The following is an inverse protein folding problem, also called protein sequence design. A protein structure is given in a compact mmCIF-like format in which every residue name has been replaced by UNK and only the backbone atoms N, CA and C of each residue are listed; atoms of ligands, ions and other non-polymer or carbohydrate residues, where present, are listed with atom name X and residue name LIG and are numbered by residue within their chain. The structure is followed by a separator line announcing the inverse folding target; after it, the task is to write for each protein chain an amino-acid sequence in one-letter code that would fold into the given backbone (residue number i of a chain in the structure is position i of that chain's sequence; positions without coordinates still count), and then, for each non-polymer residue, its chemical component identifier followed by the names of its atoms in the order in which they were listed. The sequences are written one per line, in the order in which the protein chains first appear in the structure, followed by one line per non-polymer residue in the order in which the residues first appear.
data_IF_159114937645
#
_entry.id   IF_159114937645
#
_cell.length_a   1.000
_cell.length_b   1.000
_cell.length_c   1.000
_cell.angle_alpha   90.00
_cell.angle_beta   90.00
_cell.angle_gamma   90.00
#
_symmetry.space_group_name_H-M   'P 1'
#
loop_
_entity.id
_entity.type
_entity.pdbx_description
1 polymer ?
#
# COMPACT_ATOMS: atom_id res chain seq x y z
N UNK A 1 2.39 3.14 -5.06
CA UNK A 1 3.78 3.83 -4.41
C UNK A 1 3.24 5.46 -5.04
N UNK A 2 3.79 6.37 -4.40
CA UNK A 2 4.23 7.85 -4.68
C UNK A 2 4.70 8.13 -6.63
N UNK A 3 3.67 8.86 -7.11
CA UNK A 3 4.20 9.46 -8.28
C UNK A 3 5.43 10.25 -8.87
N UNK A 4 6.10 10.36 -7.51
CA UNK A 4 8.06 10.70 -7.67
C UNK A 4 8.55 9.69 -8.07
N UNK A 5 8.02 8.67 -7.36
CA UNK A 5 8.80 7.76 -7.73
C UNK A 5 8.50 6.60 -9.31
N UNK A 6 7.01 6.63 -9.24
CA UNK A 6 7.22 6.26 -10.82
C UNK A 6 7.47 6.76 -11.83
N UNK A 7 7.68 8.46 -11.66
CA UNK A 7 8.00 9.09 -12.57
C UNK A 7 9.80 8.85 -13.01
N UNK A 8 10.77 8.47 -11.89
CA UNK A 8 11.65 8.28 -11.87
C UNK A 8 12.27 6.98 -12.64
N UNK A 9 11.30 5.61 -11.87
CA UNK A 9 11.99 4.71 -12.38
C UNK A 9 11.15 4.24 -13.42
N UNK A 10 10.02 4.95 -14.19
CA UNK A 10 9.43 4.87 -16.08
C UNK A 10 10.37 5.03 -16.69
N UNK A 11 10.90 6.54 -16.22
CA UNK A 11 11.98 7.40 -17.03
C UNK A 11 13.40 6.07 -16.97
N UNK A 12 14.00 5.32 -16.37
CA UNK A 12 15.31 4.55 -16.13
C UNK A 12 14.85 3.59 -16.55
N UNK A 13 13.69 2.91 -16.50
CA UNK A 13 13.62 1.97 -17.12
C UNK A 13 13.30 1.99 -19.00
N UNK A 14 12.69 2.88 -19.24
CA UNK A 14 12.21 3.15 -20.31
C UNK A 14 14.13 3.87 -21.33
N UNK A 15 14.43 4.60 -20.81
CA UNK A 15 15.52 4.72 -20.93
C UNK A 15 16.90 3.70 -21.26
N UNK A 16 16.88 2.86 -20.30
CA UNK A 16 17.73 1.26 -20.19
C UNK A 16 17.50 0.34 -21.86
N UNK A 17 15.92 0.64 -21.66
CA UNK A 17 15.56 0.18 -23.17
C UNK A 17 15.71 0.20 -24.64
N UNK A 18 15.61 1.58 -24.30
CA UNK A 18 15.53 2.66 -25.33
C UNK A 18 16.97 2.61 -26.24
N UNK A 19 16.86 3.02 -27.96
CA UNK A 19 18.26 3.19 -28.17
C UNK A 19 19.01 4.51 -27.59
N UNK A 20 20.41 4.22 -28.03
CA UNK A 20 21.02 5.65 -26.84
C UNK A 20 21.08 6.78 -27.18
N UNK A 21 20.62 6.69 -28.88
CA UNK A 21 19.96 7.99 -29.42
C UNK A 21 18.74 8.90 -29.15
N UNK A 22 18.02 7.77 -28.51
CA UNK A 22 16.57 7.97 -28.02
C UNK A 22 16.71 8.85 -26.41
N UNK A 23 17.66 8.08 -25.81
CA UNK A 23 17.66 8.10 -24.06
C UNK A 23 16.90 9.55 -23.97
N UNK A 24 17.24 10.43 -23.83
CA UNK A 24 16.23 11.62 -23.41
C UNK A 24 14.67 11.85 -23.23
N UNK A 25 14.50 11.33 -24.70
CA UNK A 25 13.07 10.93 -25.58
C UNK A 25 12.34 10.06 -24.36
N UNK A 26 13.35 8.98 -24.26
CA UNK A 26 13.10 7.85 -23.69
C UNK A 26 12.86 8.00 -21.85
N UNK A 27 13.60 8.63 -21.34
CA UNK A 27 13.64 9.21 -19.99
C UNK A 27 12.29 10.15 -20.01
N UNK A 28 11.55 11.18 -20.09
CA UNK A 28 10.62 11.67 -20.36
C UNK A 28 9.45 10.99 -20.54
N UNK A 29 9.25 10.02 -21.94
CA UNK A 29 8.31 9.23 -22.09
C UNK A 29 7.84 8.26 -20.97
N UNK A 30 9.15 7.32 -20.89
CA UNK A 30 9.54 6.26 -19.65
C UNK A 30 8.45 6.85 -18.51
N UNK A 31 8.60 8.36 -17.77
CA UNK A 31 8.18 9.04 -16.79
C UNK A 31 6.46 9.53 -17.00
N UNK A 32 6.27 9.86 -18.12
CA UNK A 32 4.89 9.92 -18.35
C UNK A 32 4.02 8.42 -18.98
N UNK A 33 4.65 7.48 -19.17
CA UNK A 33 3.91 6.62 -19.58
C UNK A 33 3.66 5.80 -17.95
N UNK A 34 4.26 5.60 -17.23
CA UNK A 34 4.80 4.89 -15.88
C UNK A 34 3.60 6.21 -14.69
N UNK A 35 2.86 7.14 -15.04
CA UNK A 35 2.57 7.84 -14.54
C UNK A 35 0.81 7.64 -15.07
N UNK A 36 0.69 7.18 -15.78
CA UNK A 36 -0.53 7.19 -16.94
C UNK A 36 -1.43 6.82 -16.17
N UNK A 37 -1.13 4.91 -15.34
CA UNK A 37 -2.35 4.31 -14.60
C UNK A 37 -3.23 5.25 -13.95
N UNK A 38 -2.06 5.68 -12.88
CA UNK A 38 -2.68 6.59 -11.65
C UNK A 38 -3.67 7.77 -12.18
N UNK A 39 -3.84 8.14 -13.48
CA UNK A 39 -4.61 9.38 -14.06
C UNK A 39 -5.84 8.74 -14.15
N UNK A 40 -6.39 7.50 -13.24
CA UNK A 40 -7.71 7.26 -13.09
C UNK A 40 -8.38 7.98 -11.99
N UNK A 41 -7.24 8.48 -10.78
CA UNK A 41 -7.61 9.13 -10.13
C UNK A 41 -8.72 10.27 -10.87
N UNK A 42 -8.33 11.19 -11.82
CA UNK A 42 -9.10 12.19 -12.36
C UNK A 42 -10.73 12.08 -12.50
N UNK A 43 -11.27 10.91 -13.22
CA UNK A 43 -12.26 10.53 -14.02
C UNK A 43 -13.43 9.99 -12.65
N UNK A 44 -12.62 8.98 -11.63
CA UNK A 44 -12.69 8.65 -10.57
C UNK A 44 -13.36 9.54 -9.33
N UNK A 45 -12.70 10.99 -9.14
CA UNK A 45 -12.98 11.84 -8.49
C UNK A 45 -14.35 12.68 -9.22
N UNK A 46 -14.74 12.49 -10.06
CA UNK A 46 -16.14 12.98 -11.18
C UNK A 46 -17.32 12.33 -10.54
N UNK A 47 -17.23 10.86 -10.20
CA UNK A 47 -18.18 10.44 -9.63
C UNK A 47 -19.16 10.81 -7.77
N UNK A 48 -18.14 11.26 -7.10
CA UNK A 48 -18.62 11.61 -5.93
C UNK A 48 -18.41 10.92 -5.09
N UNK A 49 -18.03 9.30 -5.33
CA UNK A 49 -18.59 8.46 -4.20
C UNK A 49 -17.31 8.08 -3.55
N UNK A 50 -16.70 8.33 -2.55
CA UNK A 50 -15.30 8.05 -2.02
C UNK A 50 -15.13 6.97 -1.34
N UNK A 51 -15.87 6.01 -1.59
CA UNK A 51 -15.80 4.32 -1.36
C UNK A 51 -15.24 3.44 -2.77
N UNK A 52 -16.09 4.21 -3.68
CA UNK A 52 -15.58 3.74 -5.13
C UNK A 52 -14.54 4.82 -5.59
N UNK A 53 -14.22 5.98 -5.18
CA UNK A 53 -12.23 6.59 -5.52
C UNK A 53 -11.62 5.73 -4.72
N UNK A 54 -12.02 4.97 -3.65
CA UNK A 54 -10.69 4.50 -2.61
C UNK A 54 -10.34 2.97 -3.62
N UNK A 55 -12.05 2.24 -3.85
CA UNK A 55 -11.80 0.97 -4.43
C UNK A 55 -11.63 0.25 -5.86
N UNK A 56 -11.71 1.22 -6.19
CA UNK A 56 -12.38 1.55 -7.89
C UNK A 56 -10.68 2.13 -8.61
N UNK A 57 -9.58 3.02 -7.66
CA UNK A 57 -8.48 3.27 -8.22
C UNK A 57 -7.50 2.02 -8.16
N UNK A 58 -7.02 1.91 -8.59
CA UNK A 58 -5.24 0.44 -9.24
C UNK A 58 -6.38 -0.21 -9.45
N UNK A 59 -7.54 -0.56 -9.99
CA UNK A 59 -8.34 -1.58 -10.76
C UNK A 59 -7.99 -1.55 -12.20
N UNK A 60 -9.17 -1.36 -13.28
CA UNK A 60 -8.77 -1.33 -14.43
C UNK A 60 -7.46 -0.86 -15.05
N UNK A 61 -7.18 -0.07 -14.99
CA UNK A 61 -6.10 1.02 -15.10
C UNK A 61 -4.35 0.39 -15.21
N UNK A 62 -4.59 -0.46 -13.79
CA UNK A 62 -3.57 -1.11 -13.53
C UNK A 62 -3.48 -2.68 -13.66
N UNK A 63 -4.37 -3.19 -14.11
CA UNK A 63 -4.45 -4.49 -14.47
C UNK A 63 -3.67 -5.38 -15.89
N UNK A 64 -2.99 -6.28 -15.21
CA UNK A 64 -1.44 -6.49 -16.14
C UNK A 64 -2.00 -7.47 -17.71
N UNK A 65 -3.98 -7.63 -17.07
CA UNK A 65 -4.81 -7.61 -18.19
C UNK A 65 -5.33 -7.05 -19.47
N UNK A 66 -5.69 -5.90 -18.87
CA UNK A 66 -5.77 -4.60 -19.81
C UNK A 66 -4.71 -3.85 -20.20
N UNK A 67 -3.36 -3.69 -19.63
CA UNK A 67 -2.44 -2.74 -19.73
C UNK A 67 -1.47 -3.26 -21.00
N UNK A 68 -1.47 -4.66 -21.42
CA UNK A 68 -0.85 -4.96 -22.46
C UNK A 68 -1.35 -4.60 -24.17
N UNK A 69 -2.91 -4.34 -23.61
CA UNK A 69 -3.68 -4.06 -25.00
C UNK A 69 -3.12 -2.23 -24.69
N UNK A 70 -3.30 -1.42 -24.14
CA UNK A 70 -2.80 0.05 -23.94
C UNK A 70 -1.93 0.05 -24.79
N UNK A 71 -0.85 -0.74 -24.30
CA UNK A 71 0.46 -0.90 -24.45
C UNK A 71 0.73 -0.84 -25.87
N UNK A 72 -0.24 -1.71 -26.49
CA UNK A 72 -0.35 -2.01 -28.06
C UNK A 72 -1.07 -0.83 -28.68
N UNK A 73 -1.89 -0.31 -28.39
CA UNK A 73 -2.75 0.78 -28.61
C UNK A 73 -1.89 2.25 -28.96
N UNK A 74 -0.68 2.38 -27.96
CA UNK A 74 0.08 3.61 -27.96
C UNK A 74 1.02 3.23 -28.99
N UNK A 75 1.88 2.15 -28.73
CA UNK A 75 2.48 1.61 -29.55
C UNK A 75 2.37 1.62 -30.97
N UNK A 76 1.13 1.29 -31.56
CA UNK A 76 0.90 1.16 -32.91
C UNK A 76 0.43 2.87 -33.43
N UNK A 77 0.14 3.18 -32.74
CA UNK A 77 -0.18 5.03 -32.95
C UNK A 77 0.88 5.61 -33.13
N UNK A 78 1.59 5.12 -32.37
CA UNK A 78 3.93 6.51 -32.88
C UNK A 78 3.96 5.45 -33.80
N UNK A 79 4.23 3.97 -33.77
CA UNK A 79 4.42 3.75 -34.91
C UNK A 79 3.98 4.47 -36.21
N UNK A 80 2.87 4.56 -36.50
CA UNK A 80 2.20 4.96 -37.44
C UNK A 80 2.59 6.19 -37.80
N UNK A 81 2.56 6.98 -36.50
CA UNK A 81 2.62 8.76 -36.89
C UNK A 81 4.19 8.75 -37.50
N UNK A 82 5.20 7.94 -36.65
CA UNK A 82 6.24 8.39 -37.73
C UNK A 82 7.36 8.71 -36.48
N UNK A 83 8.50 9.03 -36.48
CA UNK A 83 9.76 9.55 -35.32
C UNK A 83 9.98 8.64 -34.82
N UNK A 84 10.94 8.06 -33.71
CA UNK A 84 11.33 7.60 -32.97
C UNK A 84 10.86 6.18 -32.68
N UNK A 85 9.91 5.89 -32.50
CA UNK A 85 8.99 4.45 -32.38
C UNK A 85 9.11 4.14 -33.95
N UNK A 86 8.85 4.65 -34.83
CA UNK A 86 8.64 3.80 -36.21
C UNK A 86 9.69 3.40 -36.44
N UNK A 87 11.16 4.59 -36.38
CA UNK A 87 12.54 4.09 -36.71
C UNK A 87 13.16 3.23 -35.49
N UNK A 88 12.55 2.80 -34.26
CA UNK A 88 13.15 1.38 -33.58
C UNK A 88 11.95 1.16 -32.89
N UNK A 89 11.10 0.35 -34.27
CA UNK A 89 9.94 -0.11 -33.03
C UNK A 89 10.11 -1.33 -31.94
N UNK A 90 10.64 -2.15 -31.91
CA UNK A 90 10.99 -3.63 -30.96
C UNK A 90 11.46 -2.54 -29.37
N UNK A 91 12.42 -2.28 -29.58
CA UNK A 91 12.75 -0.95 -28.82
C UNK A 91 11.64 0.10 -28.10
N UNK A 92 10.90 0.25 -28.70
CA UNK A 92 9.98 1.03 -28.20
C UNK A 92 8.69 0.26 -27.75
N UNK A 93 8.54 -1.18 -28.44
CA UNK A 93 7.76 -1.68 -28.30
C UNK A 93 8.17 -2.49 -26.40
N UNK A 94 9.05 -2.40 -26.27
CA UNK A 94 9.37 -3.07 -24.98
C UNK A 94 9.67 -1.78 -23.92
N UNK A 95 9.97 -0.62 -24.59
CA UNK A 95 9.97 0.20 -23.32
C UNK A 95 8.62 1.21 -22.93
N UNK A 96 7.29 1.19 -23.81
CA UNK A 96 6.32 1.20 -23.26
C UNK A 96 5.67 -0.15 -22.51
N UNK A 97 5.87 -0.99 -23.18
CA UNK A 97 4.99 -2.56 -22.49
C UNK A 97 5.56 -2.36 -20.74
N UNK A 98 7.18 -2.34 -20.77
CA UNK A 98 7.79 -2.55 -19.33
C UNK A 98 7.29 -1.76 -18.59
N UNK A 99 7.00 0.23 -18.90
CA UNK A 99 6.74 1.27 -18.14
C UNK A 99 5.23 0.81 -17.24
N UNK A 100 4.39 0.12 -17.90
CA UNK A 100 3.03 0.43 -18.17
C UNK A 100 3.09 -1.07 -17.30
N UNK A 101 3.89 -1.72 -17.82
CA UNK A 101 3.39 -3.16 -16.44
C UNK A 101 4.45 -2.62 -15.06
N UNK A 102 5.27 -1.99 -15.38
CA UNK A 102 6.10 -1.59 -14.19
C UNK A 102 5.13 -0.94 -12.70
N UNK A 103 4.21 -0.17 -13.40
CA UNK A 103 4.16 0.67 -12.53
C UNK A 103 2.95 -0.23 -11.70
N UNK A 104 2.08 -0.94 -11.69
CA UNK A 104 1.55 -1.55 -11.10
C UNK A 104 1.63 -2.88 -10.22
N UNK A 105 3.26 -3.08 -11.04
CA UNK A 105 3.90 -4.50 -10.06
C UNK A 105 4.54 -3.66 -9.00
N UNK A 106 5.41 -2.41 -8.71
CA UNK A 106 5.57 -1.81 -7.79
C UNK A 106 4.40 -1.39 -7.19
N UNK A 107 3.05 -1.25 -7.47
CA UNK A 107 1.74 -0.58 -5.99
C UNK A 107 1.37 -2.10 -5.46
N UNK A 108 1.38 -2.97 -6.27
CA UNK A 108 1.65 -4.39 -5.24
C UNK A 108 2.64 -4.26 -4.15
N UNK A 109 3.12 -3.59 -3.81
CA UNK A 109 4.71 -3.66 -2.71
C UNK A 109 3.92 -2.68 -1.70
N UNK A 110 2.88 -1.87 -1.91
CA UNK A 110 2.23 -0.88 -0.49
C UNK A 110 0.93 -1.90 -0.54
N UNK A 111 0.71 -1.33 0.92
CA UNK A 111 -0.42 -2.02 1.42
C UNK A 111 -1.53 -1.39 0.52
N UNK A 112 -1.91 -0.22 0.18
CA UNK A 112 -2.86 0.12 -0.59
C UNK A 112 -3.89 -0.72 -1.19
N UNK A 113 -3.26 -2.07 -1.79
CA UNK A 113 -3.59 -2.93 -2.51
C UNK A 113 -3.91 -2.44 -4.32
N UNK A 114 -3.76 -3.86 -5.33
CA UNK A 114 -3.40 -3.57 -6.63
C UNK A 114 -4.41 -4.52 -6.95
N UNK A 115 -5.43 -4.43 -8.00
CA UNK A 115 -5.92 -5.17 -8.50
C UNK A 115 -5.51 -5.75 -9.81
N UNK A 116 -4.37 -6.19 -9.90
CA UNK A 116 -3.40 -7.16 -11.36
C UNK A 116 -4.11 -7.75 -12.31
N UNK A 117 -5.01 -8.71 -11.48
CA UNK A 117 -6.10 -9.55 -12.24
C UNK A 117 -7.66 -9.03 -12.34
N UNK A 118 -7.24 -7.46 -12.76
CA UNK A 118 -9.23 -6.75 -13.01
C UNK A 118 -9.30 -7.26 -14.41
N UNK A 119 -10.58 -7.47 -14.76
CA UNK A 119 -12.00 -7.75 -13.46
C UNK A 119 -12.11 -8.97 -12.99
N UNK A 120 -11.07 -10.03 -12.96
CA UNK A 120 -11.03 -11.66 -12.28
C UNK A 120 -11.46 -10.94 -10.72
N UNK A 121 -12.68 -11.85 -10.19
CA UNK A 121 -13.11 -11.54 -8.66
C UNK A 121 -11.94 -11.59 -7.51
N UNK A 122 -10.50 -11.38 -7.86
CA UNK A 122 -9.58 -11.54 -6.92
C UNK A 122 -9.65 -10.35 -5.90
N UNK A 123 -9.17 -10.18 -4.79
CA UNK A 123 -8.58 -9.51 -4.28
C UNK A 123 -7.54 -8.44 -4.32
N UNK A 124 -7.78 -7.46 -4.10
CA UNK A 124 -6.21 -6.73 -4.48
C UNK A 124 -5.00 -7.08 -3.79
N UNK A 125 -3.84 -7.06 -4.72
CA UNK A 125 -2.50 -7.89 -4.09
C UNK A 125 -1.88 -6.57 -3.58
N UNK A 126 -1.52 -7.06 -1.94
CA UNK A 126 -0.46 -6.23 -1.13
C UNK A 126 0.36 -6.77 -0.46
N UNK A 127 1.64 -7.13 -1.21
CA UNK A 127 3.43 -7.79 -0.51
C UNK A 127 3.19 -6.89 0.84
N UNK A 128 3.08 -5.37 0.57
CA UNK A 128 3.46 -4.28 2.10
C UNK A 128 4.74 -4.44 2.33
N UNK A 129 5.50 -4.66 1.13
CA UNK A 129 7.17 -4.63 1.95
C UNK A 129 7.40 -2.70 1.54
N UNK A 130 6.62 -2.03 1.16
CA UNK A 130 7.35 -1.02 1.05
C UNK A 130 6.19 0.19 1.50
N UNK A 131 6.84 0.99 1.75
CA UNK A 131 5.62 2.41 1.91
C UNK A 131 5.52 3.23 1.08
N UNK A 132 4.29 4.10 0.53
CA UNK A 132 3.76 4.84 -0.51
C UNK A 132 4.63 5.28 -0.91
N UNK A 133 5.64 6.23 0.19
CA UNK A 133 6.42 6.87 0.00
C UNK A 133 7.51 6.48 0.77
N UNK A 134 8.83 6.46 -0.11
CA UNK A 134 10.30 5.67 0.47
C UNK A 134 11.31 6.45 -0.41
N UNK A 135 11.99 7.36 0.36
CA UNK A 135 13.17 8.40 -0.73
C UNK A 135 13.91 7.07 -0.59
N UNK A 136 14.37 6.30 -0.16
CA UNK A 136 15.67 5.08 -0.28
C UNK A 136 15.52 4.49 -1.44
N UNK A 137 14.18 3.99 -1.31
CA UNK A 137 13.77 3.47 -2.65
C UNK A 137 13.46 4.39 -4.21
N UNK A 138 12.96 5.41 -4.22
CA UNK A 138 12.93 6.32 -5.12
C UNK A 138 14.69 6.99 -5.24
N UNK A 139 15.54 7.48 -4.74
CA UNK A 139 16.86 8.20 -4.91
C UNK A 139 17.83 7.31 -5.82
N UNK A 140 17.89 6.32 -5.92
CA UNK A 140 18.99 5.69 -6.88
C UNK A 140 17.84 6.04 -8.43
N UNK A 141 16.85 5.47 -8.28
CA UNK A 141 16.38 5.80 -10.18
C UNK A 141 16.72 7.50 -10.28
N UNK A 142 15.97 8.41 -9.42
CA UNK A 142 16.36 9.86 -9.54
C UNK A 142 17.99 9.97 -9.96
N UNK A 143 18.70 9.34 -9.24
CA UNK A 143 19.92 9.83 -9.57
C UNK A 143 20.73 9.16 -10.70
N UNK A 144 20.01 8.09 -10.94
CA UNK A 144 20.24 7.14 -12.68
C UNK A 144 19.50 8.16 -13.51
N UNK A 145 18.63 8.92 -13.56
CA UNK A 145 17.71 9.79 -14.56
C UNK A 145 18.53 10.94 -14.68
N UNK A 146 19.06 11.58 -13.50
CA UNK A 146 20.24 12.95 -13.54
C UNK A 146 21.25 12.41 -14.30
N UNK A 147 22.04 11.40 -13.60
CA UNK A 147 23.26 10.90 -14.47
C UNK A 147 23.13 10.68 -16.06
N UNK A 148 22.18 10.07 -16.43
CA UNK A 148 21.71 9.92 -17.87
C UNK A 148 21.22 10.85 -18.72
N UNK A 149 20.73 11.85 -17.84
CA UNK A 149 20.09 12.90 -18.58
C UNK A 149 21.67 14.05 -19.43
N UNK A 150 22.54 13.88 -18.49
CA UNK A 150 23.89 15.00 -18.17
C UNK A 150 24.99 14.33 -19.04
N UNK A 151 25.40 13.09 -18.46
CA UNK A 151 26.31 12.47 -19.16
C UNK A 151 26.35 12.04 -20.12
N UNK A 152 27.91 11.36 -20.96
CA UNK A 152 28.18 10.42 -21.77
C UNK A 152 27.65 9.32 -22.24
N UNK A 153 27.49 8.83 -23.34
CA UNK A 153 26.36 7.23 -22.90
C UNK A 153 27.06 6.18 -21.97
N UNK A 154 28.37 6.32 -22.02
CA UNK A 154 29.03 4.85 -21.44
C UNK A 154 28.31 5.38 -19.65
N UNK A 155 28.93 6.63 -19.23
CA UNK A 155 28.07 6.46 -18.63
C UNK A 155 26.82 6.60 -17.71
N UNK A 156 25.81 6.92 -18.62
CA UNK A 156 24.22 6.98 -18.59
C UNK A 156 24.10 5.40 -18.67
N UNK A 157 25.37 4.65 -19.62
CA UNK A 157 24.41 2.87 -19.29
C UNK A 157 24.72 2.83 -18.10
N UNK A 158 25.92 2.88 -16.99
CA UNK A 158 26.19 2.12 -16.28
C UNK A 158 25.16 2.91 -15.39
N UNK A 159 25.26 4.09 -15.03
CA UNK A 159 24.23 4.99 -13.98
C UNK A 159 23.06 4.42 -14.05
N UNK A 160 22.29 3.98 -15.19
CA UNK A 160 20.59 3.32 -15.07
C UNK A 160 21.14 1.63 -15.00
N UNK A 161 21.75 1.57 -15.02
CA UNK A 161 22.13 -0.15 -14.77
C UNK A 161 22.59 0.10 -13.22
N UNK A 162 23.20 0.78 -13.03
CA UNK A 162 23.57 0.42 -11.45
C UNK A 162 21.97 1.24 -10.80
N UNK A 163 21.23 1.97 -10.85
CA UNK A 163 19.96 2.63 -10.51
C UNK A 163 18.72 1.39 -10.47
N UNK A 164 18.93 0.63 -11.86
CA UNK A 164 17.93 -0.27 -11.53
C UNK A 164 18.33 -1.49 -10.70
N UNK A 165 20.01 -2.12 -10.39
CA UNK A 165 20.38 -3.18 -9.87
C UNK A 165 20.17 -2.70 -8.03
N UNK A 166 20.19 -1.03 -7.45
CA UNK A 166 20.35 -0.69 -6.41
C UNK A 166 18.27 -0.70 -6.06
N UNK A 167 17.51 -0.51 -7.08
CA UNK A 167 16.37 -0.12 -6.46
C UNK A 167 15.74 -2.23 -6.57
N UNK A 168 16.23 -2.94 -7.31
CA UNK A 168 15.87 -4.55 -6.85
C UNK A 168 16.78 -4.46 -5.62
N UNK A 169 17.74 -4.23 -5.95
CA UNK A 169 18.44 -4.71 -4.17
C UNK A 169 17.38 -4.29 -3.11
N UNK A 170 17.09 -3.03 -3.04
CA UNK A 170 16.37 -2.44 -2.01
C UNK A 170 15.05 -3.14 -1.67
N UNK A 171 14.41 -3.27 -2.98
CA UNK A 171 13.23 -4.05 -3.08
C UNK A 171 13.40 -6.25 -2.34
N UNK A 172 14.57 -6.52 -2.50
CA UNK A 172 14.79 -7.60 -1.81
C UNK A 172 15.02 -7.48 -0.37
N UNK A 173 15.80 -6.76 -0.37
CA UNK A 173 15.97 -5.93 1.19
C UNK A 173 14.63 -5.76 1.99
N UNK A 174 13.66 -5.49 1.50
CA UNK A 174 12.45 -4.67 1.99
C UNK A 174 11.40 -5.98 2.20
N UNK A 175 11.50 -7.39 1.26
CA UNK A 175 10.91 -8.27 1.69
C UNK A 175 11.86 -9.18 2.68
N UNK A 176 12.85 -9.24 2.53
CA UNK A 176 13.74 -9.64 3.89
C UNK A 176 13.43 -9.31 5.49
N UNK A 177 13.49 -7.87 5.46
CA UNK A 177 13.00 -7.26 6.60
C UNK A 177 11.69 -7.52 6.77
N UNK A 178 10.63 -7.65 5.69
CA UNK A 178 9.06 -8.18 6.43
C UNK A 178 9.17 -9.04 6.71
N UNK A 179 9.86 -10.36 6.11
CA UNK A 179 9.81 -11.46 6.53
C UNK A 179 10.47 -12.10 8.12
N UNK A 180 11.78 -11.05 8.34
CA UNK A 180 12.10 -11.00 10.07
C UNK A 180 10.88 -10.51 10.79
N UNK A 181 10.38 -9.45 10.36
CA UNK A 181 9.21 -8.56 11.22
C UNK A 181 8.04 -9.88 11.45
N UNK A 182 7.61 -10.22 10.15
CA UNK A 182 6.55 -11.40 10.43
C UNK A 182 7.12 -12.36 11.89
N UNK A 183 8.24 -12.89 11.47
CA UNK A 183 8.79 -14.13 12.24
C UNK A 183 8.49 -13.78 13.99
N UNK A 184 8.85 -12.44 13.96
CA UNK A 184 9.13 -11.85 15.32
C UNK A 184 7.46 -11.88 15.77
N UNK A 185 6.42 -11.28 14.86
CA UNK A 185 5.28 -11.14 15.06
C UNK A 185 4.14 -12.79 15.72
N UNK A 186 5.15 -13.27 14.63
CA UNK A 186 3.96 -15.06 14.80
C UNK A 186 4.70 -15.52 16.12
N UNK A 187 5.58 -15.21 16.73
CA UNK A 187 5.97 -15.84 17.70
C UNK A 187 5.39 -15.18 19.19
N UNK A 188 5.12 -13.69 18.79
CA UNK A 188 4.24 -12.44 19.82
C UNK A 188 2.51 -13.01 20.13
N UNK A 189 2.21 -13.08 18.62
CA UNK A 189 0.58 -13.43 18.43
C UNK A 189 0.33 -14.85 19.16
N UNK A 190 1.43 -15.57 18.78
CA UNK A 190 1.36 -17.05 18.99
C UNK A 190 1.44 -17.12 21.06
N UNK A 191 1.78 -16.48 21.61
CA UNK A 191 2.11 -16.09 22.85
C UNK A 191 1.31 -15.68 23.06
N UNK A 192 0.50 -14.86 22.86
CA UNK A 192 -0.95 -14.74 23.21
C UNK A 192 -2.25 -15.52 22.70
N UNK A 193 -2.49 -16.19 22.09
CA UNK A 193 -3.06 -17.43 21.94
C UNK A 193 -3.97 -17.21 20.95
N UNK A 194 -3.37 -16.29 19.84
CA UNK A 194 -3.84 -15.57 18.30
C UNK A 194 -2.76 -16.20 16.83
N UNK A 195 -2.46 -17.39 16.99
CA UNK A 195 -1.96 -18.16 16.32
C UNK A 195 -1.96 -18.01 14.30
N UNK A 196 -3.00 -18.00 13.96
CA UNK A 196 -4.43 -18.51 13.40
C UNK A 196 -5.32 -16.63 12.56
N UNK A 197 -4.58 -15.85 13.71
CA UNK A 197 -4.92 -14.11 13.81
C UNK A 197 -4.66 -13.79 12.00
N UNK A 198 -5.32 -13.30 11.08
CA UNK A 198 -5.28 -12.51 10.20
C UNK A 198 -4.62 -11.28 10.44
N UNK A 199 -3.43 -11.34 9.32
CA UNK A 199 -2.68 -10.20 10.02
C UNK A 199 -1.90 -9.42 8.80
N UNK A 200 -1.54 -8.37 8.82
CA UNK A 200 -0.73 -7.60 7.94
C UNK A 200 0.36 -6.61 8.41
N UNK A 201 1.55 -6.74 7.68
CA UNK A 201 2.68 -6.26 7.91
C UNK A 201 3.11 -4.56 7.08
N UNK A 202 3.54 -3.80 7.68
CA UNK A 202 3.97 -3.08 6.63
C UNK A 202 4.95 -1.87 7.31
N UNK A 203 5.99 -1.66 6.41
CA UNK A 203 6.71 -0.39 6.68
C UNK A 203 6.48 0.88 7.34
N UNK A 204 6.53 1.65 8.40
CA UNK A 204 6.23 3.18 8.53
C UNK A 204 6.06 4.39 7.60
N UNK A 205 5.96 4.96 7.99
CA UNK A 205 6.29 5.95 6.20
C UNK A 205 8.23 6.46 6.30
N UNK A 206 8.43 6.71 5.12
CA UNK A 206 10.07 6.86 4.88
C UNK A 206 11.04 5.83 4.80
N UNK A 207 10.36 5.39 5.12
CA UNK A 207 11.67 3.55 5.38
C UNK A 207 11.21 2.43 5.52
N UNK A 208 12.07 1.30 5.90
CA UNK A 208 11.95 0.16 5.91
C UNK A 208 12.16 -0.62 7.31
N UNK A 209 12.47 0.31 8.31
CA UNK A 209 13.29 -0.24 9.31
C UNK A 209 12.53 -0.45 10.36
N UNK A 210 11.56 0.53 10.38
CA UNK A 210 10.43 0.07 11.61
C UNK A 210 8.99 -0.20 10.61
N UNK A 211 8.29 -1.20 11.64
CA UNK A 211 7.42 -1.89 10.66
C UNK A 211 6.42 -2.13 11.68
N UNK A 212 4.64 -1.89 11.12
CA UNK A 212 4.15 -2.33 11.68
C UNK A 212 3.11 -3.19 11.72
N UNK A 213 2.44 -4.03 12.65
CA UNK A 213 1.71 -5.19 12.37
C UNK A 213 1.08 -5.42 12.97
N UNK A 214 -0.65 -5.05 12.34
CA UNK A 214 -2.26 -5.32 12.93
C UNK A 214 -2.50 -7.21 12.52
N UNK A 215 -3.05 -7.44 13.46
CA UNK A 215 -3.64 -8.70 13.69
C UNK A 215 -5.63 -8.71 13.95
N UNK A 216 -6.79 -9.26 13.68
CA UNK A 216 -7.64 -9.42 13.78
C UNK A 216 -8.06 -10.02 14.54
N UNK A 217 -8.92 -9.92 15.89
CA UNK A 217 -9.19 -10.76 17.05
C UNK A 217 -10.88 -10.63 16.46
N UNK A 218 -11.37 -11.65 17.69
CA UNK A 218 -12.86 -11.88 17.89
C UNK A 218 -13.65 -10.16 17.90
N UNK A 219 -13.24 -9.39 18.95
CA UNK A 219 -13.30 -8.18 19.62
C UNK A 219 -13.02 -7.17 18.70
N UNK A 220 -12.40 -6.97 17.70
CA UNK A 220 -11.39 -5.86 17.24
C UNK A 220 -10.08 -6.54 16.48
N UNK A 221 -8.88 -5.71 17.06
CA UNK A 221 -7.65 -5.96 16.62
C UNK A 221 -6.86 -5.61 17.95
N UNK A 222 -5.45 -6.30 17.36
CA UNK A 222 -4.06 -5.92 18.46
C UNK A 222 -3.40 -5.37 16.91
N UNK A 223 -2.28 -3.97 17.52
CA UNK A 223 -1.12 -3.62 16.80
C UNK A 223 -0.27 -3.31 17.76
N UNK A 224 1.13 -3.71 16.64
CA UNK A 224 2.15 -3.71 17.09
C UNK A 224 3.26 -3.04 16.47
N UNK A 225 4.33 -2.40 16.73
CA UNK A 225 5.37 -1.83 16.17
C UNK A 225 6.46 -2.67 16.70
N UNK A 226 7.58 -2.99 15.28
CA UNK A 226 8.74 -3.75 15.65
C UNK A 226 10.18 -2.68 14.76
N UNK A 227 10.76 -2.13 15.15
CA UNK A 227 12.33 -1.72 14.68
C UNK A 227 12.99 -3.28 14.39
N UNK A 228 13.51 -3.00 12.87
CA UNK A 228 14.62 -4.27 12.95
C UNK A 228 16.05 -3.94 13.47
N UNK A 229 16.40 -2.63 14.00
CA UNK A 229 17.80 -2.09 14.36
C UNK A 229 17.69 -1.85 15.94
N UNK A 230 16.57 -1.65 16.47
CA UNK A 230 16.84 -1.29 18.00
C UNK A 230 15.80 -2.25 18.80
N UNK A 231 14.87 -2.96 18.45
CA UNK A 231 14.09 -3.58 19.20
C UNK A 231 14.96 -4.83 19.24
N UNK A 232 15.15 -5.80 20.43
CA UNK A 232 15.58 -6.88 21.17
C UNK A 232 14.53 -7.87 21.96
N UNK A 233 13.97 -7.24 22.20
CA UNK A 233 12.88 -8.13 23.14
C UNK A 233 11.76 -8.37 22.32
N UNK A 234 10.77 -9.16 22.97
CA UNK A 234 9.55 -9.61 22.02
C UNK A 234 8.56 -8.84 21.55
N UNK A 235 8.21 -8.81 20.42
CA UNK A 235 7.18 -7.64 19.85
C UNK A 235 5.72 -7.62 20.70
N UNK A 236 5.40 -6.38 21.18
CA UNK A 236 4.50 -6.17 22.18
C UNK A 236 3.28 -5.55 21.43
N UNK A 237 2.28 -6.06 21.48
CA UNK A 237 0.78 -5.61 20.64
C UNK A 237 -0.20 -4.91 21.83
N UNK A 238 -0.55 -3.93 21.43
CA UNK A 238 -1.67 -3.40 22.20
C UNK A 238 -3.15 -3.59 21.53
N UNK A 239 -4.40 -3.71 22.25
CA UNK A 239 -5.57 -4.38 21.68
C UNK A 239 -6.64 -3.38 21.46
N UNK A 240 -7.23 -3.41 20.79
CA UNK A 240 -8.29 -2.08 20.47
C UNK A 240 -9.79 -2.97 20.30
N UNK A 241 -10.59 -2.46 20.47
CA UNK A 241 -11.99 -2.76 20.57
C UNK A 241 -12.23 -2.41 18.95
N UNK A 242 -13.32 -3.14 18.58
CA UNK A 242 -14.55 -2.76 17.12
C UNK A 242 -15.55 -3.05 17.17
N UNK A 243 -16.89 -2.17 17.02
CA UNK A 243 -18.19 -2.63 17.02
C UNK A 243 -18.39 -3.46 16.37
N UNK A 244 -17.49 -5.34 16.40
CA UNK A 244 -17.76 -5.95 15.35
C UNK A 244 -19.40 -6.63 15.24
N UNK A 245 -20.32 -6.40 15.97
CA UNK A 245 -21.84 -6.83 16.01
C UNK A 245 -22.37 -6.04 14.79
N UNK A 246 -22.14 -4.66 14.77
CA UNK A 246 -22.29 -4.13 14.40
C UNK A 246 -22.22 -4.09 12.65
N UNK A 247 -21.03 -4.35 12.58
CA UNK A 247 -20.31 -4.71 11.37
C UNK A 247 -21.12 -5.99 10.54
N UNK A 248 -20.96 -6.79 11.52
CA UNK A 248 -21.39 -8.24 11.06
C UNK A 248 -23.07 -8.01 11.21
N UNK A 249 -23.94 -7.63 11.76
CA UNK A 249 -25.27 -6.77 10.90
C UNK A 249 -25.23 -6.04 9.62
N UNK A 250 -24.17 -4.84 9.39
CA UNK A 250 -23.99 -4.32 8.18
C UNK A 250 -23.63 -4.96 7.28
N UNK A 251 -23.30 -6.39 6.99
CA UNK A 251 -22.76 -6.62 5.67
C UNK A 251 -23.17 -6.88 4.52
N UNK A 252 -24.38 -6.84 4.60
CA UNK A 252 -25.50 -6.71 3.49
C UNK A 252 -25.24 -5.02 2.75
N UNK A 253 -24.72 -4.07 3.51
CA UNK A 253 -24.71 -2.91 3.19
C UNK A 253 -23.96 -2.38 1.71
N UNK A 254 -23.67 -2.31 0.65
CA UNK A 254 -22.69 -2.36 -0.64
C UNK A 254 -21.71 -2.06 -0.73
N UNK A 255 -21.55 -0.38 0.16
CA UNK A 255 -20.31 0.19 0.70
C UNK A 255 -19.59 -0.76 1.71
N UNK A 256 -19.73 -1.46 3.00
CA UNK A 256 -19.51 -2.52 3.83
C UNK A 256 -18.64 -3.24 3.06
N UNK A 257 -19.90 -4.24 2.25
CA UNK A 257 -19.34 -5.58 1.57
C UNK A 257 -17.86 -4.79 0.30
N UNK A 258 -17.80 -3.64 -0.42
CA UNK A 258 -17.16 -3.30 -1.03
C UNK A 258 -16.15 -2.98 -0.19
N UNK A 259 -15.45 -2.64 0.90
CA UNK A 259 -14.86 -2.66 1.83
C UNK A 259 -13.97 -3.50 2.16
N UNK A 260 -15.01 -4.15 3.08
CA UNK A 260 -14.24 -5.48 3.01
C UNK A 260 -13.75 -6.51 2.20
N UNK A 261 -13.67 -6.50 1.41
CA UNK A 261 -13.07 -7.05 -0.03
C UNK A 261 -12.20 -6.46 -0.69
N UNK A 262 -12.47 -5.24 -0.27
CA UNK A 262 -11.23 -4.32 -0.60
C UNK A 262 -9.65 -4.43 0.23
N UNK A 263 -10.60 -4.22 1.36
CA UNK A 263 -9.14 -4.41 2.87
C UNK A 263 -9.12 -5.63 3.25
N UNK A 264 -9.40 -6.44 2.60
CA UNK A 264 -9.52 -7.94 3.09
C UNK A 264 -9.45 -8.38 4.45
N UNK A 265 -11.03 -7.67 4.81
CA UNK A 265 -11.58 -7.36 5.78
C UNK A 265 -10.65 -7.30 7.37
N UNK A 266 -9.64 -6.36 6.85
CA UNK A 266 -9.10 -5.18 7.96
C UNK A 266 -9.36 -4.07 8.21
N UNK A 267 -10.82 -3.85 8.79
CA UNK A 267 -11.26 -3.10 9.15
C UNK A 267 -11.51 -2.85 10.69
N UNK A 268 -11.82 -1.54 10.69
CA UNK A 268 -12.30 -1.23 12.47
C UNK A 268 -13.65 -0.27 12.21
N UNK A 269 -14.52 -1.24 13.01
CA UNK A 269 -15.93 -0.71 13.17
C UNK A 269 -16.17 0.33 14.07
N UNK A 270 -16.78 1.38 13.99
CA UNK A 270 -17.21 2.24 15.10
C UNK A 270 -18.33 3.26 15.13
N UNK A 271 -19.76 2.80 15.87
CA UNK A 271 -20.90 3.45 15.85
C UNK A 271 -20.96 4.41 16.88
N UNK A 272 -21.40 5.69 15.98
CA UNK A 272 -21.16 6.59 17.09
C UNK A 272 -22.68 7.65 16.39
N UNK A 273 -23.55 7.87 17.71
CA UNK A 273 -24.86 8.61 16.93
C UNK A 273 -25.47 8.07 16.56
N UNK A 274 -25.41 6.93 16.35
CA UNK A 274 -26.10 5.08 15.30
C UNK A 274 -25.77 5.36 14.00
N UNK A 275 -24.65 6.17 13.33
CA UNK A 275 -24.06 5.94 11.94
C UNK A 275 -22.77 5.11 12.38
N UNK A 276 -23.00 3.99 11.19
CA UNK A 276 -21.69 3.10 11.22
C UNK A 276 -20.46 3.81 10.49
N UNK A 277 -19.56 3.86 10.91
CA UNK A 277 -18.48 4.13 10.21
C UNK A 277 -17.10 3.08 10.03
N UNK A 278 -16.81 2.59 9.42
CA UNK A 278 -15.86 2.02 9.25
C UNK A 278 -14.26 2.50 8.74
N UNK A 279 -13.04 2.23 9.38
CA UNK A 279 -11.82 2.75 8.95
C UNK A 279 -11.18 1.43 8.25
N UNK A 280 -10.13 1.69 7.53
CA UNK A 280 -9.13 0.42 6.71
C UNK A 280 -8.45 0.63 7.42
N UNK A 281 -7.42 -0.70 7.79
CA UNK A 281 -6.72 -0.09 9.04
C UNK A 281 -5.54 -0.62 8.81
N UNK A 282 -5.22 -0.68 6.96
CA UNK A 282 -4.10 -0.87 6.59
C UNK A 282 -3.29 0.74 6.45
N UNK A 283 -3.90 1.96 6.16
CA UNK A 283 -3.84 3.15 5.68
C UNK A 283 -3.64 4.10 7.29
N UNK A 284 -2.92 4.04 8.10
CA UNK A 284 -2.69 4.89 9.24
C UNK A 284 -2.48 3.89 10.28
N UNK A 285 -2.35 4.47 11.49
CA UNK A 285 -2.61 3.54 13.10
C UNK A 285 -3.49 3.99 14.09
N UNK A 286 -3.89 3.45 15.06
CA UNK A 286 -4.93 3.64 15.89
C UNK A 286 -4.02 5.66 16.74
N UNK A 287 -5.34 6.53 16.70
CA UNK A 287 -6.60 6.28 16.63
C UNK A 287 -6.86 7.26 14.73
N UNK A 288 -5.44 7.25 14.53
CA UNK A 288 -5.97 8.15 13.12
C UNK A 288 -5.64 7.69 11.94
N UNK A 289 -6.53 7.10 10.88
CA UNK A 289 -6.68 6.25 10.15
C UNK A 289 -7.13 7.17 8.39
N UNK A 290 -6.23 7.02 7.68
CA UNK A 290 -6.53 8.01 6.18
C UNK A 290 -8.19 7.68 5.70
N UNK A 291 -8.37 6.39 5.62
CA UNK A 291 -9.53 6.17 4.99
C UNK A 291 -10.36 5.27 5.77
N UNK A 292 -11.66 6.82 6.62
CA UNK A 292 -12.57 6.45 7.09
C UNK A 292 -13.57 6.89 6.75
N UNK A 293 -15.05 5.72 6.44
CA UNK A 293 -16.05 5.97 5.62
C UNK A 293 -17.31 6.03 6.83
N UNK A 294 -18.47 7.10 6.79
CA UNK A 294 -19.33 6.73 6.97
C UNK A 294 -20.27 5.95 5.99
N UNK A 295 -20.84 4.73 6.21
CA UNK A 295 -21.20 3.98 5.62
C UNK A 295 -22.71 3.25 5.68
N UNK A 296 -23.16 3.83 7.16
CA UNK A 296 -24.76 2.96 7.35
C UNK A 296 -25.56 3.46 8.22
N UNK A 297 -26.27 3.91 8.71
CA UNK A 297 -27.07 4.87 9.50
C UNK A 297 -28.18 3.47 10.37
N UNK A 298 -28.50 3.85 11.76
CA UNK A 298 -29.26 2.85 12.34
C UNK A 298 -30.62 3.35 12.47
N UNK A 299 -31.30 2.78 12.06
CA UNK A 299 -32.79 2.91 11.74
C UNK A 299 -33.65 1.61 12.27
N UNK A 300 -34.93 2.22 12.95
CA UNK A 300 -35.41 1.07 13.83
C UNK A 300 -35.47 -0.66 12.89
N UNK A 301 -35.41 -0.40 11.65
CA UNK A 301 -35.66 -2.11 10.97
C UNK A 301 -34.36 -2.21 10.81
N UNK A 302 -33.08 -2.20 11.11
CA UNK A 302 -31.70 -2.21 10.79
C UNK A 302 -31.10 -1.18 10.12
N UNK A 303 -29.85 -1.56 9.86
CA UNK A 303 -28.90 -0.94 9.01
C UNK A 303 -29.16 -0.18 7.63
N UNK A 304 -29.07 1.00 7.59
CA UNK A 304 -29.54 1.80 5.97
C UNK A 304 -28.46 2.38 5.43
N UNK A 305 -28.17 2.09 4.11
CA UNK A 305 -27.15 2.60 3.45
C UNK A 305 -27.11 4.16 3.73
N UNK A 306 -26.07 4.46 3.47
CA UNK A 306 -25.51 5.72 3.70
C UNK A 306 -25.11 5.93 1.90
N UNK A 307 -24.71 7.59 1.28
CA UNK A 307 -24.19 8.00 0.58
C UNK A 307 -23.01 7.78 1.42
N UNK A 308 -21.53 7.30 1.07
CA UNK A 308 -20.28 7.36 1.68
C UNK A 308 -20.16 8.59 1.96
N UNK A 309 -19.39 9.12 3.12
CA UNK A 309 -19.02 10.44 3.29
C UNK A 309 -17.86 9.87 3.64
N UNK A 310 -16.50 10.53 3.44
CA UNK A 310 -15.41 10.00 4.07
C UNK A 310 -14.64 10.83 5.39
N UNK A 311 -14.42 10.76 6.39
CA UNK A 311 -14.27 11.67 7.37
C UNK A 311 -13.11 12.14 7.54
N UNK A 312 -12.48 13.43 7.93
CA UNK A 312 -11.12 13.83 7.58
C UNK A 312 -10.17 13.18 8.82
N UNK A 313 -8.89 13.00 8.43
CA UNK A 313 -8.05 12.10 9.39
C UNK A 313 -7.77 13.62 10.23
N UNK A 314 -7.36 13.08 11.46
CA UNK A 314 -6.21 14.59 12.30
C UNK A 314 -5.29 14.49 11.90
N UNK A 315 -5.20 15.87 12.17
CA UNK A 315 -3.56 16.41 11.33
C UNK A 315 -2.71 16.66 12.27
N UNK A 316 -2.15 15.84 13.21
CA UNK A 316 -0.74 16.23 13.63
C UNK A 316 0.24 15.43 13.60
N UNK A 317 0.56 15.24 11.99
CA UNK A 317 2.04 14.91 11.44
C UNK A 317 3.25 14.94 12.14
N UNK A 318 3.34 16.59 12.63
CA UNK A 318 4.36 16.47 13.47
C UNK A 318 5.05 15.51 14.47
N UNK A 319 3.67 15.19 15.37
CA UNK A 319 4.28 14.34 16.55
C UNK A 319 3.79 12.73 16.39
N UNK A 320 3.08 12.35 15.42
CA UNK A 320 2.97 11.18 14.55
C UNK A 320 4.75 10.98 14.19
N UNK A 321 5.15 11.56 13.39
CA UNK A 321 6.85 11.80 13.19
C UNK A 321 7.68 11.87 14.33
N UNK A 322 7.57 12.46 14.95
CA UNK A 322 9.20 12.49 16.05
C UNK A 322 8.77 11.29 17.04
N UNK A 323 7.42 10.59 17.11
CA UNK A 323 6.97 9.24 17.71
C UNK A 323 8.06 7.49 16.53
N UNK A 324 7.62 8.31 15.15
CA UNK A 324 8.22 7.01 14.74
C UNK A 324 9.84 7.21 14.55
N UNK A 325 10.20 8.20 14.26
CA UNK A 325 11.85 8.11 13.93
C UNK A 325 12.65 7.64 15.39
N UNK A 326 11.59 8.05 16.47
CA UNK A 326 12.10 7.67 18.26
C UNK A 326 11.99 5.97 18.15
N UNK A 327 11.20 5.76 17.69
CA UNK A 327 10.84 3.63 17.58
C UNK A 327 11.43 3.58 16.67
N UNK A 328 12.43 3.79 15.54
CA UNK A 328 13.20 3.31 14.93
C UNK A 328 14.52 2.84 15.69
N UNK A 329 14.88 3.93 15.92
CA UNK A 329 16.21 3.60 17.13
C UNK A 329 16.40 3.23 18.71
N UNK A 330 14.69 3.41 19.12
CA UNK A 330 14.53 3.12 20.54
C UNK A 330 13.64 2.18 20.26
N UNK A 331 14.25 0.88 21.41
CA UNK A 331 13.20 -0.03 22.10
C UNK A 331 12.72 1.13 22.97
N UNK A 332 10.93 0.56 23.03
CA UNK A 332 10.04 1.28 24.20
C UNK A 332 10.30 0.57 24.91
N UNK A 333 10.36 1.44 26.44
CA UNK A 333 10.97 1.24 27.94
C UNK A 333 9.52 0.34 28.52
N UNK A 334 9.73 -0.69 28.98
CA UNK A 334 8.94 -1.67 30.07
C UNK A 334 8.04 -0.77 30.86
N UNK A 335 7.24 -0.67 30.77
CA UNK A 335 6.05 -0.27 32.15
C UNK A 335 6.49 -1.21 33.05
N UNK A 336 7.11 -0.41 34.17
CA UNK A 336 6.77 -1.06 35.62
C UNK A 336 5.80 -2.13 34.98
N UNK A 337 5.82 -3.08 35.76
CA UNK A 337 4.66 -4.28 35.66
C UNK A 337 3.94 -3.89 37.08
N UNK A 338 2.89 -3.51 36.19
CA UNK A 338 1.32 -3.05 36.46
C UNK A 338 0.59 -3.90 36.22
N UNK A 339 0.01 -4.71 37.31
CA UNK A 339 -1.15 -5.81 38.17
C UNK A 339 -2.08 -5.94 36.89
N UNK A 340 -2.16 -6.53 35.52
CA UNK A 340 -2.64 -6.86 34.30
C UNK A 340 -2.18 -8.09 33.76
N UNK A 341 -1.13 -8.44 34.89
CA UNK A 341 -0.67 -9.77 35.45
C UNK A 341 -1.46 -11.02 35.85
N UNK A 342 -2.91 -10.74 35.96
CA UNK A 342 -3.74 -12.03 36.36
C UNK A 342 -4.62 -12.30 35.52
N UNK A 343 -4.36 -13.51 35.13
CA UNK A 343 -4.72 -14.33 34.30
C UNK A 343 -6.14 -14.83 34.79
N UNK A 344 -6.88 -14.53 36.02
CA UNK A 344 -8.20 -14.24 36.16
C UNK A 344 -9.33 -13.19 35.48
N UNK A 345 -8.78 -12.47 34.37
CA UNK A 345 -9.78 -11.57 33.76
C UNK A 345 -10.58 -11.73 32.58
N UNK A 346 -11.23 -13.19 32.04
CA UNK A 346 -11.16 -13.58 30.79
C UNK A 346 -12.86 -13.89 31.41
N UNK A 347 -13.91 -13.62 31.40
CA UNK A 347 -14.98 -14.41 31.94
C UNK A 347 -15.72 -15.74 31.52
N UNK A 348 -15.57 -16.45 32.07
CA UNK A 348 -15.89 -18.07 32.19
C UNK A 348 -17.32 -18.00 31.38
N UNK A 349 -17.43 -18.99 30.52
CA UNK A 349 -18.13 -19.39 30.08
C UNK A 349 -19.03 -20.06 30.74
N UNK A 350 -20.07 -18.95 30.89
CA UNK A 350 -21.34 -20.30 31.68
C UNK A 350 -22.25 -21.17 30.38
N UNK A 351 -21.69 -22.11 30.50
CA UNK A 351 -22.62 -23.20 30.04
C UNK A 351 -23.91 -23.42 31.03
N UNK A 352 -24.95 -23.67 30.08
CA UNK A 352 -26.32 -23.39 30.47
C UNK A 352 -26.28 -25.08 30.44
N UNK A 353 -26.58 -26.00 31.14
CA UNK A 353 -27.66 -26.92 30.86
C UNK A 353 -29.38 -26.42 31.34
#
# INVERSE_FOLDING_TARGET
MDSITHLFYGGAIAAAIAPKGHRRAALLAGAALNTLPDLDVIPLALFGDPVAQMTCHRGLTHSWLVLPFVAWAIWALFKRRGGRVAAEPVRWWWAIFACLMAHPFIDSFTVYGTQLFWPLPMRPIMWSSLFIIDPLFTLPWLAACVVAWFARERLAAKALAVGVALGFAYLGWSLLAKTLVEREASRALLAMGLPDAPRFSVPTPLNTLLWRVVAMTPDGYVEGFRSIVADSAPMRFHAYRSDVAALDEARGVPAVARLLWFNHHFAKAEVRDGVLSLSDLRMGNEPDYFFRFDVAQRTGAGWQALRPRQESPPRDFATAWDATWQRIWREPASPPRTAVDDPGALPASRATE
#
